data_IF_050400905932
#
_entry.id   IF_050400905932
#
_cell.length_a   1.000
_cell.length_b   1.000
_cell.length_c   1.000
_cell.angle_alpha   90.00
_cell.angle_beta   90.00
_cell.angle_gamma   90.00
#
_symmetry.space_group_name_H-M   'P 1'
#
loop_
_entity.id
_entity.type
_entity.pdbx_description
1 polymer ?
#
# COMPACT_ATOMS: atom_id res chain seq x y z
N UNK A 1 2.25 29.56 9.56
CA UNK A 1 1.61 28.83 8.25
C UNK A 1 3.66 27.93 8.55
N UNK A 2 3.42 26.49 8.99
CA UNK A 2 4.18 25.80 8.67
C UNK A 2 4.85 25.53 6.89
N UNK A 3 5.87 25.92 6.75
CA UNK A 3 6.48 25.27 5.37
C UNK A 3 6.76 24.44 5.41
N UNK A 4 6.26 23.90 4.25
CA UNK A 4 6.48 22.32 3.66
C UNK A 4 7.56 22.00 2.62
N UNK A 5 8.04 21.26 2.80
CA UNK A 5 9.21 20.95 1.67
C UNK A 5 9.04 19.67 0.56
N UNK A 6 7.72 19.12 0.90
CA UNK A 6 7.36 18.08 -0.26
C UNK A 6 6.50 19.08 -0.97
N UNK A 7 6.98 18.84 -2.32
CA UNK A 7 6.50 18.86 -3.87
C UNK A 7 5.45 18.71 -4.41
N UNK A 8 4.00 18.96 -3.85
CA UNK A 8 2.64 18.74 -3.66
C UNK A 8 2.94 18.66 -5.14
N UNK A 9 1.27 17.76 -5.50
CA UNK A 9 0.71 17.65 -7.04
C UNK A 9 -0.05 19.15 -7.19
N UNK A 10 -0.97 19.81 -6.26
CA UNK A 10 -1.51 20.92 -6.44
C UNK A 10 -0.65 22.17 -5.32
N UNK A 11 0.33 23.42 -5.94
CA UNK A 11 0.75 24.32 -5.39
C UNK A 11 -0.11 25.31 -4.98
N UNK A 12 -0.97 25.51 -5.40
CA UNK A 12 -2.20 26.40 -4.58
C UNK A 12 -2.76 26.25 -3.50
N UNK A 13 -2.44 25.21 -2.84
CA UNK A 13 -2.99 24.50 -1.29
C UNK A 13 -2.14 23.67 -0.58
N UNK A 14 -1.98 23.57 0.52
CA UNK A 14 -1.16 22.96 1.53
C UNK A 14 -2.28 21.93 1.82
N UNK A 15 -1.86 20.46 1.24
CA UNK A 15 -3.00 19.24 2.03
C UNK A 15 -3.18 19.52 3.31
N UNK A 16 -4.27 18.82 4.22
CA UNK A 16 -3.98 18.45 5.50
C UNK A 16 -3.25 17.07 5.89
N UNK A 17 -2.43 17.22 6.91
CA UNK A 17 -1.86 16.03 7.48
C UNK A 17 -2.37 14.89 8.07
N UNK A 18 -2.45 13.65 7.36
CA UNK A 18 -3.10 12.52 7.73
C UNK A 18 -2.38 12.26 9.06
N UNK A 19 -2.56 11.66 9.79
CA UNK A 19 -2.41 10.55 10.94
C UNK A 19 -3.08 8.95 11.33
N UNK A 20 -3.78 9.47 10.72
CA UNK A 20 -4.39 7.97 11.06
C UNK A 20 -5.52 7.47 10.33
N UNK A 21 -5.84 6.13 9.98
CA UNK A 21 -6.43 5.84 9.21
C UNK A 21 -7.20 4.34 9.67
N UNK A 22 -8.31 3.99 9.47
CA UNK A 22 -8.86 2.90 10.05
C UNK A 22 -10.20 2.66 9.26
N UNK A 23 -9.94 1.54 8.54
CA UNK A 23 -11.43 1.75 7.77
C UNK A 23 -11.44 2.15 6.47
N UNK A 24 -12.59 2.65 6.46
CA UNK A 24 -12.85 3.88 5.63
C UNK A 24 -12.56 5.17 5.70
N UNK A 25 -12.01 5.15 6.89
CA UNK A 25 -11.87 6.57 7.57
C UNK A 25 -10.17 6.68 7.42
N UNK A 26 -9.77 8.07 7.07
CA UNK A 26 -8.67 9.27 7.62
C UNK A 26 -8.76 9.91 8.19
N UNK A 27 -7.60 10.10 9.13
CA UNK A 27 -8.11 11.34 10.11
C UNK A 27 -6.82 12.44 10.10
N UNK A 28 -6.98 13.61 10.20
CA UNK A 28 -5.84 14.49 9.53
C UNK A 28 -5.40 15.33 11.68
N UNK A 29 -4.08 15.35 10.90
CA UNK A 29 -3.56 16.17 12.55
C UNK A 29 -4.27 17.60 13.72
N UNK A 30 -5.75 17.68 13.01
CA UNK A 30 -6.70 18.96 13.23
C UNK A 30 -7.81 17.89 13.95
N UNK A 31 -8.12 16.34 13.66
CA UNK A 31 -8.90 15.58 14.27
C UNK A 31 -10.09 15.62 13.15
N UNK A 32 -10.02 16.10 12.12
CA UNK A 32 -10.84 15.81 11.71
C UNK A 32 -10.81 14.37 10.37
N UNK A 33 -11.73 13.80 10.23
CA UNK A 33 -12.24 12.72 9.45
C UNK A 33 -12.86 13.01 8.10
N UNK A 34 -11.89 12.10 7.37
CA UNK A 34 -12.70 11.72 6.00
C UNK A 34 -12.58 10.74 5.52
N UNK A 35 -13.82 10.48 4.35
CA UNK A 35 -14.23 9.41 4.06
C UNK A 35 -13.05 9.49 2.71
N UNK A 36 -12.99 8.04 3.07
CA UNK A 36 -11.78 7.38 1.69
C UNK A 36 -12.82 6.77 0.52
N UNK A 37 -13.26 7.54 -0.69
CA UNK A 37 -13.89 7.34 -1.17
C UNK A 37 -13.39 7.03 -2.56
N UNK A 38 -12.21 7.37 -3.15
CA UNK A 38 -11.30 7.00 -3.56
C UNK A 38 -10.33 6.08 -3.92
N UNK A 39 -10.24 5.04 -2.60
CA UNK A 39 -9.46 3.95 -2.52
C UNK A 39 -7.99 4.33 -2.59
N UNK A 40 -7.63 5.70 -2.45
CA UNK A 40 -6.18 5.87 -3.03
C UNK A 40 -5.60 5.19 -4.41
N UNK A 41 -6.59 5.63 -5.26
CA UNK A 41 -6.34 4.62 -6.80
C UNK A 41 -6.57 3.42 -6.62
N UNK A 42 -7.21 2.68 -5.91
CA UNK A 42 -7.32 1.57 -6.04
C UNK A 42 -6.02 0.96 -4.99
N UNK A 43 -5.54 1.41 -4.00
CA UNK A 43 -4.12 0.68 -3.12
C UNK A 43 -5.31 0.59 -2.23
N UNK A 44 -6.45 1.49 -1.13
CA UNK A 44 -6.62 1.03 0.08
C UNK A 44 -8.24 0.35 -0.41
N UNK A 45 -8.25 -0.39 -0.72
CA UNK A 45 -9.71 -1.55 -1.33
C UNK A 45 -10.12 -1.91 0.20
N UNK A 46 -9.02 -2.69 0.46
CA UNK A 46 -9.14 -2.88 1.79
C UNK A 46 -9.33 -2.25 3.21
N UNK A 47 -9.96 -1.03 2.75
CA UNK A 47 -9.42 -0.21 4.16
C UNK A 47 -8.08 -0.10 4.83
N UNK A 48 -8.12 0.89 5.55
CA UNK A 48 -6.74 1.17 6.43
C UNK A 48 -7.04 0.19 7.36
N UNK A 49 -5.60 -0.08 7.79
CA UNK A 49 -4.66 -1.32 8.93
C UNK A 49 -6.09 -2.15 8.82
N UNK A 50 -6.19 -2.85 8.04
CA UNK A 50 -6.39 -4.59 7.89
C UNK A 50 -5.81 -5.15 9.03
N UNK A 51 -6.47 -5.58 9.55
CA UNK A 51 -5.34 -6.61 10.47
C UNK A 51 -4.98 -7.91 10.37
N UNK A 52 -4.99 -8.14 8.80
CA UNK A 52 -4.84 -9.26 8.24
C UNK A 52 -3.66 -9.13 7.31
N UNK A 53 -3.42 -7.87 6.39
CA UNK A 53 -2.49 -7.37 6.04
C UNK A 53 -1.32 -6.88 7.33
N UNK A 54 -1.87 -6.21 8.17
CA UNK A 54 -0.87 -5.34 8.80
C UNK A 54 0.01 -6.41 9.78
N UNK A 55 -0.50 -7.88 10.11
CA UNK A 55 0.09 -9.04 10.78
C UNK A 55 1.21 -9.68 9.56
N UNK A 56 0.62 -9.38 8.51
CA UNK A 56 1.67 -10.13 7.53
C UNK A 56 2.98 -9.14 7.13
N UNK A 57 2.64 -7.38 7.25
CA UNK A 57 3.33 -6.70 7.16
C UNK A 57 4.68 -7.19 8.26
N UNK A 58 4.14 -7.13 9.32
CA UNK A 58 4.95 -6.97 10.52
C UNK A 58 5.85 -8.81 10.55
N UNK A 59 5.25 -9.34 10.58
CA UNK A 59 5.73 -11.14 10.17
C UNK A 59 7.15 -10.96 9.56
N UNK A 60 6.42 -10.35 7.93
CA UNK A 60 7.59 -10.37 6.57
C UNK A 60 8.81 -9.31 7.03
N UNK A 61 8.71 -7.88 7.96
CA UNK A 61 9.71 -7.00 8.12
C UNK A 61 10.86 -7.68 9.25
N UNK A 62 10.24 -8.61 10.04
CA UNK A 62 11.00 -9.29 11.57
C UNK A 62 11.41 -10.39 10.40
N UNK A 63 11.64 -10.78 9.35
CA UNK A 63 12.07 -12.06 8.98
C UNK A 63 12.89 -11.45 7.81
N UNK A 64 12.43 -10.16 6.96
CA UNK A 64 13.37 -9.90 5.74
C UNK A 64 12.72 -9.25 4.96
N UNK A 65 12.77 -7.37 5.52
CA UNK A 65 12.62 -6.37 4.76
C UNK A 65 12.57 -6.32 3.07
N UNK A 66 13.40 -7.01 2.83
CA UNK A 66 14.31 -6.90 1.51
C UNK A 66 14.85 -8.04 0.65
N UNK A 67 14.84 -8.31 -0.52
CA UNK A 67 15.95 -8.82 -0.99
C UNK A 67 16.13 -9.06 -2.63
N UNK A 68 17.02 -8.32 -2.96
CA UNK A 68 17.35 -7.97 -4.47
C UNK A 68 16.72 -9.33 -5.37
N UNK A 69 15.73 -8.75 -6.43
CA UNK A 69 14.93 -9.83 -7.07
C UNK A 69 16.25 -9.93 -8.45
N UNK A 70 17.53 -9.61 -8.73
CA UNK A 70 18.12 -10.20 -9.25
C UNK A 70 18.96 -11.67 -9.08
N UNK A 71 19.29 -11.54 -7.67
CA UNK A 71 19.96 -12.30 -6.91
C UNK A 71 18.48 -13.52 -6.38
N UNK A 72 17.77 -13.15 -5.66
CA UNK A 72 16.75 -13.99 -4.89
C UNK A 72 15.57 -13.84 -5.26
N UNK A 73 14.56 -14.54 -5.03
CA UNK A 73 13.20 -14.61 -4.89
C UNK A 73 12.50 -14.68 -3.36
N UNK A 74 11.86 -14.37 -2.80
CA UNK A 74 11.00 -14.63 -1.68
C UNK A 74 9.72 -15.56 -1.30
N UNK A 75 9.35 -16.20 -0.62
CA UNK A 75 8.09 -17.00 -0.57
C UNK A 75 7.05 -16.45 -0.54
N UNK A 76 6.86 -14.81 0.00
CA UNK A 76 6.03 -13.83 -0.21
C UNK A 76 5.73 -13.70 -1.59
N UNK A 77 6.68 -13.60 -2.60
CA UNK A 77 6.62 -13.03 -3.57
C UNK A 77 5.67 -14.46 -5.15
N UNK A 78 6.51 -15.48 -4.40
CA UNK A 78 6.29 -16.52 -4.87
C UNK A 78 4.45 -17.09 -5.02
N UNK A 79 4.32 -16.81 -3.58
CA UNK A 79 2.69 -16.79 -3.25
C UNK A 79 2.15 -15.85 -3.85
N UNK A 80 2.45 -14.96 -4.10
CA UNK A 80 1.91 -13.75 -4.82
C UNK A 80 1.65 -14.05 -6.52
N UNK A 81 2.62 -14.55 -7.33
CA UNK A 81 2.71 -14.80 -8.57
C UNK A 81 1.91 -16.04 -8.81
N UNK A 82 1.99 -17.21 -7.99
CA UNK A 82 0.75 -18.56 -8.11
C UNK A 82 -0.23 -17.77 -8.11
N UNK A 83 -0.60 -17.04 -6.81
CA UNK A 83 -2.39 -16.47 -6.80
C UNK A 83 -2.56 -15.82 -8.63
N UNK A 84 -1.62 -14.94 -8.72
CA UNK A 84 -1.94 -14.50 -9.94
C UNK A 84 -2.30 -14.86 -11.46
N UNK A 85 -1.23 -16.06 -11.29
CA UNK A 85 -1.20 -16.79 -12.70
C UNK A 85 -2.72 -18.23 -12.19
N UNK A 86 -2.99 -18.44 -11.57
CA UNK A 86 -4.22 -18.98 -11.29
C UNK A 86 -5.72 -18.18 -11.66
N UNK A 87 -5.51 -17.10 -11.11
CA UNK A 87 -6.57 -16.48 -11.84
C UNK A 87 -6.42 -15.60 -13.16
N UNK A 88 -5.44 -15.32 -13.83
CA UNK A 88 -4.78 -15.03 -15.08
C UNK A 88 -5.92 -15.79 -16.12
N UNK A 89 -5.66 -14.85 -17.38
CA UNK A 89 -6.26 -15.42 -18.46
C UNK A 89 -5.00 -16.62 -18.92
N UNK A 90 -6.08 -17.75 -19.90
CA UNK A 90 -5.04 -19.00 -20.39
C UNK A 90 -3.94 -18.76 -20.80
N UNK A 91 -3.00 -19.30 -20.49
CA UNK A 91 -1.92 -18.78 -21.51
C UNK A 91 -0.40 -18.09 -20.61
N UNK A 92 -1.26 -17.34 -19.48
CA UNK A 92 -0.31 -16.46 -18.56
C UNK A 92 0.68 -17.29 -17.88
N UNK A 93 1.45 -17.64 -17.40
CA UNK A 93 2.49 -18.77 -16.59
C UNK A 93 3.19 -17.93 -15.98
N UNK A 94 3.62 -16.46 -15.81
CA UNK A 94 4.19 -16.12 -14.97
C UNK A 94 3.45 -14.46 -14.26
N UNK A 95 4.45 -14.12 -13.71
CA UNK A 95 4.42 -12.54 -12.77
C UNK A 95 5.51 -12.11 -12.84
N UNK A 96 5.62 -10.43 -13.29
CA UNK A 96 6.35 -10.03 -12.91
C UNK A 96 6.53 -8.14 -12.12
N UNK A 97 7.19 -8.02 -11.00
CA UNK A 97 6.67 -7.30 -10.26
C UNK A 97 7.32 -6.03 -10.39
N UNK A 98 6.87 -4.94 -10.91
CA UNK A 98 7.32 -3.64 -11.38
C UNK A 98 6.93 -2.57 -9.87
N UNK A 99 7.78 -1.36 -9.67
CA UNK A 99 7.26 -0.27 -8.80
C UNK A 99 6.75 0.83 -9.53
#
# INVERSE_FOLDING_TARGET
>A
MSSTHVFHRNLLTTPPVAVRGEGIWIEDAAGKRYIDASGGAAVSCLGHGHPDVVAAMHRQIDQLAYAHTSFFTTEAAEALAEQLVRTAPTGMSHAYFVS
#
